data_IF_125977722991
#
_entry.id   IF_125977722991
#
_cell.length_a   1.000
_cell.length_b   1.000
_cell.length_c   1.000
_cell.angle_alpha   90.00
_cell.angle_beta   90.00
_cell.angle_gamma   90.00
#
_symmetry.space_group_name_H-M   'P 1'
#
loop_
_entity.id
_entity.type
_entity.pdbx_description
1 polymer ?
#
# COMPACT_ATOMS: atom_id res chain seq x y z
N UNK A 1 -9.43 7.43 2.00
CA UNK A 1 -8.31 5.53 2.38
C UNK A 1 -9.03 6.10 3.90
N UNK A 2 -9.54 4.55 4.52
CA UNK A 2 -9.60 4.39 5.93
C UNK A 2 -8.70 4.58 6.60
N UNK A 3 -7.95 5.62 7.37
CA UNK A 3 -6.90 5.55 7.72
C UNK A 3 -6.77 5.13 9.57
N UNK A 4 -7.60 4.17 10.55
CA UNK A 4 -7.06 3.77 10.78
C UNK A 4 -6.65 2.70 11.11
N UNK A 5 -6.32 1.54 9.83
CA UNK A 5 -5.24 0.61 9.51
C UNK A 5 -4.02 1.19 9.95
N UNK A 6 -3.81 2.58 9.77
CA UNK A 6 -2.52 3.01 9.61
C UNK A 6 -2.15 3.78 10.92
N UNK A 7 -2.88 4.19 11.59
CA UNK A 7 -3.31 4.36 12.89
C UNK A 7 -2.62 3.46 13.77
N UNK A 8 -3.40 2.08 13.82
CA UNK A 8 -2.91 0.94 14.34
C UNK A 8 -1.23 -0.02 14.30
N UNK A 9 -1.03 0.51 12.63
CA UNK A 9 0.30 -0.16 12.67
C UNK A 9 1.14 0.48 12.96
N UNK A 10 1.30 1.45 12.91
CA UNK A 10 2.33 2.67 13.51
C UNK A 10 2.01 3.31 14.90
N UNK A 11 0.92 2.84 15.58
CA UNK A 11 1.01 2.75 17.42
C UNK A 11 1.75 1.80 17.69
N UNK A 12 1.24 0.71 17.15
CA UNK A 12 1.72 -0.55 17.68
C UNK A 12 3.30 -1.66 17.14
N UNK A 13 3.53 -0.72 16.10
CA UNK A 13 4.85 -1.20 15.62
C UNK A 13 4.34 -2.47 14.84
N UNK A 14 3.39 -3.42 15.26
CA UNK A 14 2.93 -4.58 14.64
C UNK A 14 3.23 -4.69 12.98
N UNK A 15 3.81 -5.61 12.53
CA UNK A 15 4.32 -6.04 11.62
C UNK A 15 2.92 -6.41 10.47
N UNK A 16 2.88 -5.49 9.34
CA UNK A 16 1.20 -5.44 8.52
C UNK A 16 1.73 -6.51 7.31
N UNK A 17 0.94 -7.38 6.99
CA UNK A 17 1.01 -8.42 6.00
C UNK A 17 0.05 -8.12 5.15
N UNK A 18 -0.05 -7.66 3.91
CA UNK A 18 -1.05 -7.74 2.79
C UNK A 18 -1.67 -9.23 2.85
N UNK A 19 -2.92 -9.19 2.25
CA UNK A 19 -3.59 -10.86 2.13
C UNK A 19 -4.05 -10.40 0.70
N UNK A 20 -4.46 -11.25 -0.21
CA UNK A 20 -5.02 -11.31 -1.52
C UNK A 20 -5.82 -12.42 -1.08
N UNK A 21 -7.46 -11.75 -1.23
CA UNK A 21 -8.22 -13.23 -1.67
C UNK A 21 -9.01 -13.34 -3.21
N UNK A 22 -9.04 -14.16 -3.69
CA UNK A 22 -9.22 -14.73 -5.18
C UNK A 22 -10.42 -15.18 -4.79
N UNK A 23 -11.23 -15.23 -6.08
CA UNK A 23 -12.59 -16.23 -6.11
C UNK A 23 -13.62 -16.22 -5.29
N UNK A 24 -13.62 -15.45 -4.40
CA UNK A 24 -14.82 -15.12 -3.03
C UNK A 24 -16.00 -15.49 -3.52
N UNK A 25 -16.93 -16.42 -2.87
CA UNK A 25 -18.33 -16.38 -3.45
C UNK A 25 -18.90 -14.79 -3.27
N UNK A 26 -19.20 -14.06 -4.31
CA UNK A 26 -20.17 -13.13 -4.04
C UNK A 26 -22.11 -13.32 -3.97
N UNK A 27 -22.19 -12.52 -3.65
CA UNK A 27 -23.70 -12.83 -3.11
C UNK A 27 -24.31 -10.96 -3.41
N UNK A 28 -25.78 -10.98 -3.59
CA UNK A 28 -26.43 -9.86 -3.29
C UNK A 28 -26.90 -9.39 -1.61
N UNK A 29 -26.47 -10.06 -0.99
CA UNK A 29 -26.94 -10.46 0.69
C UNK A 29 -25.63 -11.37 1.18
N UNK A 30 -25.65 -11.33 2.51
CA UNK A 30 -24.51 -11.80 3.31
C UNK A 30 -24.65 -12.90 3.22
N UNK A 31 -26.17 -13.73 2.89
CA UNK A 31 -26.07 -15.39 3.38
C UNK A 31 -26.09 -15.76 1.90
N UNK A 32 -26.06 -15.24 0.72
CA UNK A 32 -25.86 -16.11 -0.66
C UNK A 32 -24.52 -16.45 -0.67
N UNK A 33 -23.20 -16.62 -0.11
CA UNK A 33 -21.85 -16.94 -0.17
C UNK A 33 -22.30 -18.12 0.59
N UNK A 34 -22.62 -18.57 1.10
CA UNK A 34 -22.60 -19.93 2.36
C UNK A 34 -23.17 -20.96 1.49
N UNK A 35 -23.82 -20.65 0.03
CA UNK A 35 -24.67 -21.52 -0.55
C UNK A 35 -23.76 -21.91 -1.80
N UNK A 36 -23.21 -21.01 -2.40
CA UNK A 36 -22.22 -21.35 -3.58
C UNK A 36 -20.80 -21.52 -3.04
N UNK A 37 -20.22 -22.44 -4.07
CA UNK A 37 -18.96 -22.73 -3.90
C UNK A 37 -18.05 -22.10 -4.96
N UNK A 38 -17.31 -21.79 -4.01
CA UNK A 38 -16.13 -20.90 -5.01
C UNK A 38 -14.50 -21.51 -4.72
N UNK A 39 -13.78 -21.40 -5.96
CA UNK A 39 -11.92 -22.17 -5.86
C UNK A 39 -11.71 -20.86 -5.33
N UNK A 40 -11.88 -20.87 -3.73
CA UNK A 40 -11.26 -19.48 -3.28
C UNK A 40 -10.06 -19.43 -2.88
N UNK A 41 -9.00 -18.74 -3.41
CA UNK A 41 -7.51 -18.90 -2.80
C UNK A 41 -7.15 -17.74 -1.82
N UNK A 42 -6.05 -17.62 -1.22
CA UNK A 42 -5.66 -16.94 -0.02
C UNK A 42 -3.98 -16.40 -0.87
N UNK A 43 -3.50 -15.36 -0.84
CA UNK A 43 -2.10 -15.03 -1.35
C UNK A 43 -2.13 -13.75 0.13
N UNK A 44 -0.82 -14.47 0.51
CA UNK A 44 0.23 -13.46 1.79
C UNK A 44 1.21 -13.05 1.29
N UNK A 45 1.62 -11.54 1.13
CA UNK A 45 3.05 -10.92 0.85
C UNK A 45 3.52 -10.78 2.26
N UNK A 46 4.97 -10.51 1.59
CA UNK A 46 5.43 -10.14 2.63
C UNK A 46 5.48 -8.89 3.71
N UNK A 47 5.93 -8.45 4.70
CA UNK A 47 5.49 -7.60 6.09
C UNK A 47 5.98 -5.73 5.14
N UNK A 48 4.77 -5.09 5.54
CA UNK A 48 5.09 -3.64 4.18
C UNK A 48 6.25 -3.13 5.69
N UNK A 49 6.78 -2.58 4.72
CA UNK A 49 8.19 -1.91 5.62
C UNK A 49 7.29 -0.32 6.22
N UNK A 50 6.79 -0.13 7.47
CA UNK A 50 6.88 1.21 7.43
C UNK A 50 7.59 2.09 8.40
N UNK A 51 9.14 1.72 8.62
CA UNK A 51 10.26 2.08 9.04
C UNK A 51 10.14 3.60 8.87
N UNK A 52 9.60 4.41 7.51
CA UNK A 52 9.70 5.44 6.95
C UNK A 52 8.83 6.42 8.03
N UNK A 53 8.15 5.66 8.42
CA UNK A 53 6.95 6.68 9.03
C UNK A 53 6.99 6.52 10.98
N UNK A 54 8.11 5.78 11.26
CA UNK A 54 8.01 5.63 12.95
C UNK A 54 8.68 6.39 13.34
N UNK A 55 8.06 7.19 14.46
CA UNK A 55 8.78 8.28 15.08
C UNK A 55 8.04 9.56 14.74
N UNK A 56 7.42 9.65 13.62
CA UNK A 56 6.49 10.68 13.07
C UNK A 56 5.40 11.26 13.89
N UNK A 57 5.13 12.27 14.12
CA UNK A 57 3.67 13.29 14.50
C UNK A 57 2.84 12.02 13.23
N UNK A 58 1.76 11.16 14.18
CA UNK A 58 0.65 10.79 13.49
C UNK A 58 -0.82 11.62 13.37
N UNK A 59 0.18 12.82 12.28
CA UNK A 59 -0.83 13.48 11.28
C UNK A 59 -1.73 12.81 10.07
N UNK A 60 -2.52 13.49 9.84
CA UNK A 60 -4.21 13.02 8.92
C UNK A 60 -2.75 12.56 7.44
N UNK A 61 -1.80 13.39 7.11
CA UNK A 61 -1.31 13.05 6.10
C UNK A 61 -0.36 11.86 6.26
N UNK A 62 0.62 11.91 7.67
CA UNK A 62 1.20 10.82 7.66
C UNK A 62 0.28 9.40 7.79
N UNK A 63 -0.52 9.49 8.08
CA UNK A 63 -1.99 8.30 7.94
C UNK A 63 -2.16 8.03 6.86
N UNK A 64 -2.55 9.05 5.72
CA UNK A 64 -2.83 9.13 4.91
C UNK A 64 -2.38 8.10 3.72
N UNK A 65 -0.85 8.81 4.10
CA UNK A 65 0.50 8.05 3.39
C UNK A 65 0.49 6.74 3.60
N UNK A 66 0.93 6.57 4.83
CA UNK A 66 1.54 5.02 5.23
C UNK A 66 0.07 3.83 4.43
N UNK A 67 -1.46 4.38 4.83
CA UNK A 67 -2.53 3.86 4.24
C UNK A 67 -2.39 3.43 2.75
N UNK A 68 -1.90 4.52 1.99
CA UNK A 68 -1.23 4.75 0.49
C UNK A 68 -0.58 3.87 0.29
N UNK A 69 0.70 3.67 0.78
CA UNK A 69 1.38 2.47 0.79
C UNK A 69 1.01 1.13 0.94
N UNK A 70 0.40 1.21 2.01
CA UNK A 70 -0.33 -0.31 2.47
C UNK A 70 -1.18 -0.54 0.99
N UNK A 71 -1.76 0.15 0.36
CA UNK A 71 -2.78 -0.59 -0.65
C UNK A 71 -2.51 -0.99 -2.17
N UNK A 72 -1.14 0.27 -1.87
CA UNK A 72 -0.34 -0.39 -3.13
C UNK A 72 0.31 -1.49 -3.03
N UNK A 73 1.18 -1.84 -1.79
CA UNK A 73 1.41 -3.09 -2.17
C UNK A 73 0.05 -3.98 -1.39
N UNK A 74 -0.38 -4.68 -1.59
CA UNK A 74 -1.95 -5.00 -1.48
C UNK A 74 -2.19 -5.25 -3.00
N UNK A 75 -2.44 -4.19 -3.51
CA UNK A 75 -2.63 -4.03 -5.28
C UNK A 75 -2.17 -5.11 -6.11
N UNK A 76 -0.86 -4.59 -6.23
CA UNK A 76 0.76 -5.37 -6.43
C UNK A 76 0.88 -6.84 -6.26
N UNK A 77 0.28 -7.15 -4.73
CA UNK A 77 -0.11 -8.55 -4.47
C UNK A 77 -1.06 -9.19 -5.16
N UNK A 78 -1.93 -8.58 -5.56
CA UNK A 78 -3.24 -9.11 -6.13
C UNK A 78 -2.93 -9.09 -7.62
N UNK A 79 -2.28 -8.29 -8.26
CA UNK A 79 -2.41 -7.71 -9.72
C UNK A 79 -3.28 -7.11 -10.04
N UNK A 80 -3.57 -5.84 -9.11
CA UNK A 80 -4.62 -5.50 -9.32
C UNK A 80 -4.29 -3.75 -9.34
N UNK A 81 -5.20 -3.32 -10.30
CA UNK A 81 -4.60 -1.28 -9.97
C UNK A 81 -5.40 -0.71 -9.03
N UNK A 82 -4.58 0.27 -8.42
CA UNK A 82 -5.04 1.02 -7.29
C UNK A 82 -5.04 2.33 -7.71
N UNK A 83 -6.59 3.23 -7.57
CA UNK A 83 -6.51 3.86 -8.47
C UNK A 83 -6.95 5.58 -6.84
N UNK A 84 -6.53 5.16 -6.27
CA UNK A 84 -5.77 5.94 -5.06
C UNK A 84 -4.92 6.72 -5.38
N UNK A 85 -4.08 7.30 -4.12
CA UNK A 85 -3.25 8.54 -3.49
C UNK A 85 -1.97 7.73 -4.76
N UNK A 86 -0.67 8.59 -5.41
CA UNK A 86 -0.04 8.26 -5.62
C UNK A 86 1.06 7.32 -4.60
N UNK A 87 1.97 6.67 -5.23
CA UNK A 87 2.95 5.65 -4.57
C UNK A 87 4.17 6.37 -3.93
N UNK A 88 3.68 6.18 -2.59
CA UNK A 88 5.31 6.85 -1.51
C UNK A 88 6.35 6.66 -1.71
N UNK A 89 6.57 5.16 -2.19
CA UNK A 89 7.65 4.47 -1.92
C UNK A 89 8.51 5.13 -3.52
N UNK A 90 8.06 5.40 -4.27
CA UNK A 90 8.83 5.75 -5.77
C UNK A 90 9.38 6.72 -5.87
N UNK A 91 9.00 7.99 -4.86
CA UNK A 91 9.76 9.64 -5.20
C UNK A 91 11.60 9.47 -4.73
N UNK A 92 12.11 8.53 -3.89
CA UNK A 92 13.17 8.90 -4.10
C UNK A 92 14.71 8.45 -5.29
N UNK A 93 13.85 7.96 -6.13
CA UNK A 93 14.49 7.60 -7.34
C UNK A 93 14.82 8.69 -8.30
N UNK A 94 14.19 10.44 -8.09
CA UNK A 94 14.79 12.05 -8.96
C UNK A 94 16.48 11.33 -9.13
N UNK A 95 16.84 10.78 -10.67
CA UNK A 95 18.51 11.33 -10.58
C UNK A 95 18.67 12.34 -10.70
N UNK A 96 19.50 12.73 -9.61
CA UNK A 96 20.35 14.04 -10.12
C UNK A 96 21.10 14.57 -11.26
N UNK A 97 19.78 15.09 -11.90
CA UNK A 97 20.79 15.57 -13.27
C UNK A 97 22.00 16.25 -13.30
N UNK A 98 23.07 15.68 -13.55
CA UNK A 98 24.65 16.28 -13.09
C UNK A 98 24.35 17.97 -13.83
N UNK A 99 24.99 18.69 -13.22
CA UNK A 99 24.92 20.09 -13.73
C UNK A 99 26.55 20.40 -14.39
N UNK A 100 27.33 19.47 -14.88
CA UNK A 100 28.38 19.91 -15.30
C UNK A 100 28.44 19.85 -16.77
N UNK A 101 27.54 20.61 -17.48
CA UNK A 101 27.29 21.10 -18.82
C UNK A 101 27.09 22.26 -19.11
N UNK A 102 27.36 23.62 -18.48
CA UNK A 102 27.71 24.69 -18.65
C UNK A 102 28.95 25.13 -18.40
N UNK A 103 30.16 25.23 -19.00
CA UNK A 103 31.49 25.97 -19.30
C UNK A 103 32.00 25.22 -20.36
N UNK A 104 31.72 26.19 -20.87
CA UNK A 104 32.96 26.00 -22.52
C UNK A 104 32.32 27.47 -23.25
N UNK A 105 33.20 28.38 -23.86
CA UNK A 105 33.45 29.28 -24.98
C UNK A 105 32.63 30.59 -23.95
N UNK A 106 33.65 31.61 -23.60
CA UNK A 106 35.10 32.23 -24.26
C UNK A 106 34.05 32.95 -25.39
#
# INVERSE_FOLDING_TARGET
>A
ANSGIAFLALRSRAPVYPVYINNTPRGKNMIEPFYSRADTSLVYGEPIDLSAYYGKRLSREVLEEATTLMMWKLAELGDTEYLGGPRPDTQSEVIPISADRYHSGS
#
